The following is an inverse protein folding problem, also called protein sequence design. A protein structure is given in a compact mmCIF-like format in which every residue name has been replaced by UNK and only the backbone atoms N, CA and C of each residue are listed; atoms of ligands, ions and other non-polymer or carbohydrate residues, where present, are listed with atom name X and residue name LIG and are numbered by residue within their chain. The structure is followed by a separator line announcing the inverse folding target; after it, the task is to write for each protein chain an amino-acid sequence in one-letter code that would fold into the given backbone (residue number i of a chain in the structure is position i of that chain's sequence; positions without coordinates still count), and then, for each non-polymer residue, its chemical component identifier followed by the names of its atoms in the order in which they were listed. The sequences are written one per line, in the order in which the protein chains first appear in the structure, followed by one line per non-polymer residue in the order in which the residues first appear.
data_IF_465836247865
#
_entry.id   IF_465836247865
#
_cell.length_a   1.000
_cell.length_b   1.000
_cell.length_c   1.000
_cell.angle_alpha   90.00
_cell.angle_beta   90.00
_cell.angle_gamma   90.00
#
_symmetry.space_group_name_H-M   'P 1'
#
loop_
_entity.id
_entity.type
_entity.pdbx_description
1 polymer ?
#
# COMPACT_ATOMS: atom_id res chain seq x y z
N UNK A 1 -35.82 22.42 -11.43
CA UNK A 1 -35.75 23.03 -9.53
C UNK A 1 -34.75 21.69 -9.68
N UNK A 2 -33.76 21.38 -8.71
CA UNK A 2 -33.31 20.93 -8.42
C UNK A 2 -33.95 20.79 -6.51
N UNK A 3 -34.25 19.59 -6.08
CA UNK A 3 -34.67 19.20 -4.73
C UNK A 3 -33.75 18.40 -4.40
N UNK A 4 -33.02 18.73 -3.21
CA UNK A 4 -32.07 17.76 -2.30
C UNK A 4 -33.23 16.89 -1.66
N UNK A 5 -33.13 15.75 -2.17
CA UNK A 5 -34.27 14.25 -1.72
C UNK A 5 -32.88 13.82 -0.37
N UNK A 6 -32.04 13.59 -0.44
CA UNK A 6 -31.53 12.54 0.76
C UNK A 6 -29.59 13.52 0.46
N UNK A 7 -29.43 13.44 1.59
CA UNK A 7 -27.87 13.88 1.49
C UNK A 7 -27.17 13.28 2.91
N UNK A 8 -25.59 13.64 2.54
CA UNK A 8 -24.95 13.26 3.73
C UNK A 8 -23.55 14.06 3.90
N UNK A 9 -23.63 14.46 5.05
CA UNK A 9 -22.39 15.56 5.10
C UNK A 9 -20.92 14.47 5.99
N UNK A 10 -19.81 14.69 6.17
CA UNK A 10 -18.73 13.99 6.88
C UNK A 10 -18.93 15.30 8.06
N UNK A 11 -18.77 14.46 9.40
CA UNK A 11 -18.85 15.68 10.61
C UNK A 11 -17.16 15.76 10.51
N UNK A 12 -16.75 16.54 11.36
CA UNK A 12 -15.09 16.85 11.84
C UNK A 12 -13.82 17.17 10.67
N UNK A 13 -14.24 16.99 9.46
CA UNK A 13 -13.90 17.08 8.14
C UNK A 13 -13.88 18.66 7.94
N UNK A 14 -12.67 19.00 6.87
CA UNK A 14 -12.84 20.05 6.30
C UNK A 14 -11.72 19.62 5.01
N UNK A 15 -12.50 20.33 3.86
CA UNK A 15 -11.70 20.36 2.52
C UNK A 15 -11.02 21.24 2.62
N UNK A 16 -10.07 21.21 1.55
CA UNK A 16 -8.50 21.97 1.64
C UNK A 16 -7.95 22.06 0.38
N UNK A 17 -7.39 23.23 -0.27
CA UNK A 17 -6.75 23.20 -1.53
C UNK A 17 -5.59 23.49 -0.95
N UNK A 18 -4.52 22.32 -1.15
CA UNK A 18 -3.27 22.12 -1.29
C UNK A 18 -2.68 22.30 -2.36
N UNK A 19 -1.15 23.39 -2.83
CA UNK A 19 -0.95 23.75 -4.02
C UNK A 19 0.68 22.78 -3.24
N UNK A 20 1.16 21.75 -4.49
CA UNK A 20 2.26 21.47 -4.68
C UNK A 20 3.27 22.88 -5.02
N UNK A 21 4.51 22.92 -4.58
CA UNK A 21 5.24 23.99 -4.98
C UNK A 21 5.71 24.51 -5.98
N UNK A 22 5.43 23.70 -7.37
CA UNK A 22 5.69 23.90 -8.60
C UNK A 22 4.76 24.48 -9.00
N UNK A 23 3.63 25.14 -8.67
CA UNK A 23 2.52 26.36 -9.06
C UNK A 23 1.60 25.31 -10.37
N UNK A 24 1.60 24.35 -10.25
CA UNK A 24 0.46 23.22 -10.71
C UNK A 24 -1.12 23.42 -10.09
N UNK A 25 -1.66 23.03 -10.17
CA UNK A 25 -3.22 22.68 -10.00
C UNK A 25 -3.08 22.47 -8.66
N UNK A 26 -3.62 23.04 -7.40
CA UNK A 26 -3.72 22.01 -6.15
C UNK A 26 -4.94 21.10 -6.39
N UNK A 27 -4.00 20.02 -5.32
CA UNK A 27 -4.84 19.06 -5.00
C UNK A 27 -6.10 19.36 -3.46
N UNK A 28 -7.13 18.88 -3.62
CA UNK A 28 -8.35 19.10 -2.66
C UNK A 28 -7.93 17.89 -1.56
N UNK A 29 -7.89 18.13 -0.44
CA UNK A 29 -7.72 17.39 0.75
C UNK A 29 -9.07 17.58 1.84
N UNK A 30 -9.28 16.23 2.26
CA UNK A 30 -10.52 16.15 3.19
C UNK A 30 -9.58 15.97 4.17
N UNK A 31 -9.68 16.59 5.31
CA UNK A 31 -8.69 16.87 7.03
C UNK A 31 -9.31 16.89 7.48
N UNK A 32 -9.40 15.65 8.78
CA UNK A 32 -10.22 15.10 10.00
C UNK A 32 -9.57 15.69 11.13
N UNK A 33 -10.19 16.42 12.21
CA UNK A 33 -9.91 16.31 13.18
C UNK A 33 -8.82 15.76 13.91
N UNK A 34 -8.92 14.12 13.95
CA UNK A 34 -8.24 13.12 14.41
C UNK A 34 -7.17 13.27 13.78
N UNK A 35 -6.53 13.89 12.94
CA UNK A 35 -5.50 14.22 11.65
C UNK A 35 -4.81 13.41 11.06
N UNK A 36 -6.34 12.71 9.85
CA UNK A 36 -6.78 12.22 9.19
C UNK A 36 -6.42 13.06 7.82
N UNK A 37 -5.93 12.44 7.17
CA UNK A 37 -5.98 13.28 5.82
C UNK A 37 -6.46 12.28 4.20
N UNK A 38 -7.12 12.67 3.58
CA UNK A 38 -7.76 11.78 2.57
C UNK A 38 -7.55 13.33 0.98
N UNK A 39 -6.86 12.15 0.30
CA UNK A 39 -6.72 12.85 -1.40
C UNK A 39 -8.16 12.85 -1.56
N UNK A 40 -8.64 13.81 -2.10
CA UNK A 40 -9.74 13.62 -2.96
C UNK A 40 -9.84 13.20 -4.20
N UNK A 41 -10.92 12.29 -4.86
CA UNK A 41 -10.83 11.53 -5.75
C UNK A 41 -11.81 12.14 -6.88
N UNK A 42 -12.34 13.39 -6.04
CA UNK A 42 -13.52 13.54 -7.06
C UNK A 42 -13.63 15.12 -6.87
N UNK A 43 -14.37 15.80 -7.66
CA UNK A 43 -14.75 17.51 -7.68
C UNK A 43 -15.74 17.93 -7.51
N UNK A 44 -16.19 19.17 -7.01
CA UNK A 44 -17.53 19.66 -7.15
C UNK A 44 -18.11 19.48 -8.12
N UNK A 45 -18.97 19.30 -8.03
CA UNK A 45 -20.29 18.63 -9.80
C UNK A 45 -20.50 17.50 -9.96
N UNK A 46 -19.25 16.63 -10.02
CA UNK A 46 -19.61 15.42 -10.19
C UNK A 46 -20.52 14.58 -9.57
N UNK A 47 -20.74 13.66 -10.60
CA UNK A 47 -21.86 12.63 -10.28
C UNK A 47 -20.90 11.27 -9.84
N UNK A 48 -21.84 10.50 -9.05
CA UNK A 48 -20.93 9.41 -8.39
C UNK A 48 -22.01 8.34 -8.47
N UNK A 49 -21.36 7.20 -8.40
CA UNK A 49 -22.27 5.98 -8.79
C UNK A 49 -21.77 5.35 -7.33
N UNK A 50 -23.13 4.16 -7.17
CA UNK A 50 -22.55 3.46 -5.88
C UNK A 50 -21.34 3.06 -5.83
N UNK A 51 -21.22 2.09 -4.68
CA UNK A 51 -19.59 2.58 -4.41
C UNK A 51 -18.36 2.71 -5.06
N UNK A 52 -18.37 3.81 -5.79
CA UNK A 52 -17.44 4.59 -6.24
C UNK A 52 -16.31 5.07 -4.97
N UNK A 53 -15.25 5.09 -4.97
CA UNK A 53 -13.98 5.79 -3.71
C UNK A 53 -13.60 7.66 -4.50
N UNK A 54 -14.16 7.95 -3.85
CA UNK A 54 -14.21 9.53 -3.86
C UNK A 54 -12.96 9.88 -2.47
N UNK A 55 -11.99 9.43 -1.81
CA UNK A 55 -11.14 9.45 -1.50
C UNK A 55 -10.13 8.78 -0.69
N UNK A 56 -8.92 8.66 -0.89
CA UNK A 56 -7.88 8.25 -1.02
C UNK A 56 -7.08 8.37 0.53
N UNK A 57 -6.87 7.22 1.83
CA UNK A 57 -5.83 7.85 2.79
C UNK A 57 -4.46 8.33 2.22
N UNK A 58 -3.85 9.25 2.88
CA UNK A 58 -2.81 9.51 2.67
C UNK A 58 -2.10 9.74 4.23
N UNK A 59 -1.37 8.01 3.90
CA UNK A 59 -0.69 7.61 5.31
C UNK A 59 0.92 6.81 4.69
N UNK A 60 1.55 6.65 5.54
CA UNK A 60 2.31 5.73 5.40
C UNK A 60 2.85 4.55 6.28
N UNK A 61 1.70 3.95 6.60
CA UNK A 61 1.44 2.74 7.65
C UNK A 61 1.86 1.43 7.02
N UNK A 62 1.77 1.29 6.05
CA UNK A 62 1.71 0.21 5.40
C UNK A 62 3.11 0.28 4.00
N UNK A 63 3.48 1.30 4.10
CA UNK A 63 4.71 1.57 3.32
C UNK A 63 5.92 0.87 3.61
N UNK A 64 6.50 0.38 2.53
CA UNK A 64 7.57 -0.92 2.87
C UNK A 64 8.85 0.03 2.61
N UNK A 65 10.68 -0.22 2.74
CA UNK A 65 11.74 0.74 2.95
C UNK A 65 11.87 0.33 1.30
N UNK A 66 11.80 -0.89 0.89
CA UNK A 66 12.19 -1.24 -0.91
C UNK A 66 11.47 -2.21 -1.56
N UNK A 67 11.48 -1.90 -2.48
CA UNK A 67 10.89 -3.81 -3.54
C UNK A 67 11.04 -4.81 -2.64
N UNK A 68 9.90 -5.65 -2.98
CA UNK A 68 10.69 -6.99 -2.70
C UNK A 68 9.36 -8.21 -3.34
N UNK A 69 8.95 -8.84 -2.00
CA UNK A 69 7.80 -9.74 -2.09
C UNK A 69 7.10 -10.44 -0.98
N UNK A 70 5.69 -10.70 -1.57
CA UNK A 70 4.68 -10.38 -0.30
C UNK A 70 4.09 -12.10 0.07
N UNK A 71 4.00 -11.86 1.06
CA UNK A 71 3.29 -13.16 1.75
C UNK A 71 2.10 -13.17 2.84
N UNK A 72 1.16 -13.35 2.65
CA UNK A 72 0.01 -13.63 3.26
C UNK A 72 -0.38 -14.92 4.64
N UNK A 73 -0.60 -14.29 5.98
CA UNK A 73 -0.48 -15.45 6.78
C UNK A 73 -2.02 -14.50 7.38
N UNK A 74 -3.07 -16.18 7.48
CA UNK A 74 -3.94 -15.68 8.62
C UNK A 74 -3.68 -16.14 9.60
N UNK A 75 -3.96 -15.28 10.43
CA UNK A 75 -4.20 -15.21 11.89
C UNK A 75 -5.55 -15.92 12.47
N UNK A 76 -5.35 -17.44 12.61
CA UNK A 76 -6.27 -18.24 12.85
C UNK A 76 -6.78 -18.25 13.96
N UNK A 77 -5.97 -17.66 15.11
CA UNK A 77 -5.26 -17.47 16.68
C UNK A 77 -6.87 -16.23 16.89
N UNK A 78 -8.20 -16.76 17.36
CA UNK A 78 -8.82 -15.91 18.28
C UNK A 78 -8.73 -14.68 18.37
N UNK A 79 -10.03 -13.62 18.18
CA UNK A 79 -10.76 -12.36 18.39
C UNK A 79 -9.92 -11.46 17.30
N UNK A 80 -10.65 -11.38 16.06
CA UNK A 80 -10.35 -10.20 15.27
C UNK A 80 -10.36 -10.18 13.80
N UNK A 81 -10.79 -11.16 12.84
CA UNK A 81 -9.93 -11.24 11.03
C UNK A 81 -9.17 -10.19 10.70
N UNK A 82 -7.83 -10.08 11.59
CA UNK A 82 -6.50 -9.65 11.60
C UNK A 82 -5.75 -10.48 10.32
N UNK A 83 -5.30 -9.86 9.21
CA UNK A 83 -4.84 -10.03 8.08
C UNK A 83 -3.03 -9.92 8.57
N UNK A 84 -2.33 -10.58 8.10
CA UNK A 84 -0.98 -10.15 8.73
C UNK A 84 -0.19 -10.69 7.53
N UNK A 85 0.32 -9.11 7.00
CA UNK A 85 1.01 -9.02 5.88
C UNK A 85 2.70 -9.58 6.23
N UNK A 86 3.24 -10.33 5.45
CA UNK A 86 5.29 -10.49 5.62
C UNK A 86 5.24 -9.76 4.38
N UNK A 87 6.57 -8.98 4.39
CA UNK A 87 7.03 -8.38 3.19
C UNK A 87 8.74 -9.20 3.63
N UNK A 88 9.12 -9.53 2.35
CA UNK A 88 10.76 -9.73 2.51
C UNK A 88 11.20 -8.67 0.80
N UNK A 89 12.27 -8.05 2.06
CA UNK A 89 12.48 -6.62 1.15
C UNK A 89 14.04 -7.55 0.20
N UNK A 90 13.92 -6.72 -1.01
CA UNK A 90 14.91 -6.95 -2.21
C UNK A 90 14.91 -5.60 -2.65
N UNK A 91 16.05 -5.35 -3.11
CA UNK A 91 16.33 -4.31 -3.71
C UNK A 91 16.45 -4.77 -5.57
N UNK A 92 16.07 -4.37 -5.97
CA UNK A 92 15.83 -4.23 -7.70
C UNK A 92 16.56 -3.17 -8.92
N UNK A 93 17.64 -3.19 -9.08
CA UNK A 93 17.94 -2.12 -10.40
C UNK A 93 17.73 -2.53 -11.40
N UNK A 94 16.94 -2.17 -12.79
CA UNK A 94 16.64 -2.52 -13.49
C UNK A 94 17.84 -1.85 -14.49
N UNK A 95 18.99 -2.64 -15.25
CA UNK A 95 19.73 -2.21 -15.79
C UNK A 95 19.96 -2.93 -17.19
N UNK A 96 21.06 -1.70 -18.13
CA UNK A 96 21.16 -2.91 -19.52
C UNK A 96 22.95 -2.62 -19.72
N UNK A 97 23.74 -3.15 -18.97
CA UNK A 97 24.92 -2.92 -19.06
C UNK A 97 26.10 -3.50 -19.61
N UNK A 98 26.93 -3.78 -19.84
CA UNK A 98 27.78 -4.48 -20.16
C UNK A 98 28.50 -5.18 -18.55
N UNK A 99 28.55 -6.52 -19.22
CA UNK A 99 29.06 -6.94 -17.79
C UNK A 99 30.72 -6.83 -17.44
N UNK A 100 31.46 -6.74 -17.99
CA UNK A 100 32.54 -6.08 -18.19
C UNK A 100 32.78 -4.95 -16.89
N UNK A 101 31.59 -4.10 -17.14
CA UNK A 101 31.72 -2.86 -16.10
C UNK A 101 31.48 -2.98 -14.46
N UNK A 102 30.97 -4.49 -14.55
CA UNK A 102 30.37 -5.26 -13.04
C UNK A 102 31.90 -5.01 -11.88
N UNK A 103 31.53 -4.44 -10.86
CA UNK A 103 33.12 -4.07 -10.00
C UNK A 103 33.06 -4.92 -8.99
N UNK A 104 31.86 -6.07 -8.42
CA UNK A 104 31.59 -6.75 -7.88
C UNK A 104 31.63 -7.98 -8.22
N UNK A 105 31.91 -9.85 -7.75
CA UNK A 105 31.60 -10.86 -8.01
C UNK A 105 30.08 -10.79 -7.80
N UNK A 106 29.16 -11.59 -8.91
CA UNK A 106 28.11 -12.55 -8.28
C UNK A 106 28.38 -13.19 -7.10
N UNK A 107 26.88 -13.50 -6.39
CA UNK A 107 27.11 -14.53 -5.22
C UNK A 107 27.92 -13.64 -4.19
N UNK A 108 28.03 -12.19 -3.76
CA UNK A 108 28.65 -11.85 -2.59
C UNK A 108 27.10 -10.98 -2.07
N UNK A 109 28.08 -11.02 -0.50
CA UNK A 109 27.49 -10.10 -0.08
C UNK A 109 28.26 -8.46 -0.06
N UNK A 110 27.17 -7.98 0.09
CA UNK A 110 27.81 -6.41 -0.07
C UNK A 110 26.81 -5.25 1.05
N UNK A 111 27.77 -4.21 1.26
CA UNK A 111 27.23 -3.21 1.91
C UNK A 111 26.57 -2.44 1.51
N UNK A 112 25.50 -1.65 1.71
CA UNK A 112 25.39 -0.06 1.27
C UNK A 112 26.20 0.87 0.85
N UNK A 113 25.72 1.18 -0.10
CA UNK A 113 26.44 2.40 -0.97
C UNK A 113 27.71 2.03 -1.48
N UNK A 114 27.65 0.22 -2.01
CA UNK A 114 28.68 -0.84 -2.52
C UNK A 114 28.52 0.16 -3.87
N UNK A 115 29.17 0.50 -4.93
CA UNK A 115 29.06 0.50 -6.81
C UNK A 115 29.37 -0.67 -7.16
N UNK A 116 27.98 -1.25 -7.69
CA UNK A 116 28.37 -2.69 -7.91
C UNK A 116 28.65 -2.92 -9.51
N UNK A 117 28.18 -2.01 -10.09
CA UNK A 117 28.11 -1.61 -11.78
C UNK A 117 28.87 -0.25 -11.99
N UNK A 118 29.42 0.07 -12.84
CA UNK A 118 29.46 1.63 -12.96
C UNK A 118 28.44 2.57 -12.84
N UNK A 119 28.55 3.76 -12.45
CA UNK A 119 27.23 4.18 -11.75
C UNK A 119 26.19 3.98 -11.01
N UNK A 120 26.06 3.09 -10.78
CA UNK A 120 24.96 2.31 -9.52
C UNK A 120 25.31 1.50 -8.34
N UNK A 121 24.75 2.04 -7.41
CA UNK A 121 25.38 2.09 -6.04
C UNK A 121 23.60 1.67 -5.15
N UNK A 122 24.18 0.19 -4.41
CA UNK A 122 23.19 -0.31 -3.51
C UNK A 122 23.34 0.66 -2.39
N UNK A 123 21.55 0.44 -2.36
CA UNK A 123 20.99 1.49 -1.22
C UNK A 123 20.78 0.17 0.51
N UNK A 124 20.54 -0.73 0.12
CA UNK A 124 21.02 -2.18 1.03
C UNK A 124 21.95 -2.92 1.31
N UNK A 125 22.05 -3.08 2.92
CA UNK A 125 23.12 -4.40 2.40
C UNK A 125 22.62 -5.41 2.18
N UNK A 126 23.07 -6.62 1.79
CA UNK A 126 22.36 -7.87 1.23
C UNK A 126 23.36 -8.70 0.48
N UNK A 127 22.81 -9.93 0.01
CA UNK A 127 22.92 -10.97 -0.69
C UNK A 127 22.97 -10.09 -2.53
N UNK A 128 24.47 -10.14 -3.20
CA UNK A 128 24.03 -9.64 -4.39
C UNK A 128 23.69 -11.10 -5.70
N UNK A 129 22.83 -10.90 -6.07
CA UNK A 129 22.27 -11.73 -7.28
C UNK A 129 22.48 -11.12 -8.25
N UNK A 130 22.94 -11.52 -9.87
CA UNK A 130 23.13 -10.48 -11.04
C UNK A 130 22.59 -10.81 -12.27
N UNK A 131 21.66 -10.78 -12.57
CA UNK A 131 20.98 -11.58 -13.41
C UNK A 131 21.56 -10.80 -14.90
N UNK A 132 22.15 -11.74 -15.92
CA UNK A 132 22.79 -11.74 -17.44
C UNK A 132 22.43 -11.92 -18.14
N UNK A 133 22.40 -11.97 -19.50
CA UNK A 133 21.57 -12.48 -20.49
C UNK A 133 22.72 -12.09 -21.52
N UNK A 134 23.75 -12.81 -22.33
CA UNK A 134 24.52 -12.51 -23.57
C UNK A 134 25.58 -11.15 -23.28
N UNK A 135 25.84 -11.38 -21.78
CA UNK A 135 27.11 -10.42 -21.70
C UNK A 135 26.83 -8.94 -21.07
N UNK A 136 25.26 -8.81 -21.28
CA UNK A 136 24.19 -7.46 -20.70
C UNK A 136 24.16 -8.11 -19.06
N UNK A 137 24.49 -6.78 -18.66
CA UNK A 137 23.52 -7.24 -17.09
C UNK A 137 22.02 -6.74 -16.84
N UNK A 138 21.22 -7.55 -17.10
CA UNK A 138 19.94 -6.89 -16.77
C UNK A 138 19.24 -6.68 -15.82
N UNK A 139 19.36 -6.87 -14.79
CA UNK A 139 19.18 -6.29 -13.24
C UNK A 139 19.96 -6.75 -12.30
N UNK A 140 20.00 -6.02 -11.29
CA UNK A 140 21.21 -6.05 -10.12
C UNK A 140 20.21 -6.47 -8.78
N UNK A 141 19.95 -7.73 -8.10
CA UNK A 141 19.43 -7.60 -6.70
C UNK A 141 19.80 -7.96 -5.90
N UNK A 142 19.72 -6.82 -4.66
CA UNK A 142 19.93 -7.05 -3.43
C UNK A 142 19.39 -7.74 -2.32
N UNK A 143 19.48 -9.13 -2.13
CA UNK A 143 18.37 -9.84 -1.18
C UNK A 143 18.71 -9.33 0.44
N UNK A 144 18.21 -8.00 0.72
CA UNK A 144 18.35 -8.31 2.46
C UNK A 144 18.42 -9.02 3.05
N UNK A 145 19.54 -9.56 4.36
CA UNK A 145 19.77 -10.54 5.02
C UNK A 145 20.79 -10.56 5.22
N UNK A 146 21.32 -11.79 6.11
CA UNK A 146 22.32 -12.40 6.92
C UNK A 146 23.02 -13.57 6.16
N UNK A 147 24.20 -14.39 5.60
CA UNK A 147 24.50 -15.20 5.51
C UNK A 147 25.17 -16.15 6.86
N UNK A 148 24.64 -17.23 6.75
CA UNK A 148 25.03 -18.14 7.72
C UNK A 148 25.55 -19.23 6.53
N UNK A 149 27.24 -19.39 6.99
CA UNK A 149 28.11 -20.24 5.83
C UNK A 149 27.79 -21.55 6.14
N UNK A 150 27.32 -22.36 5.43
CA UNK A 150 27.31 -23.59 5.78
C UNK A 150 27.72 -24.85 4.81
N UNK A 151 27.95 -25.87 4.71
CA UNK A 151 28.48 -26.82 3.79
C UNK A 151 27.56 -27.42 2.76
N UNK A 152 27.26 -27.47 1.59
CA UNK A 152 26.53 -27.65 0.90
C UNK A 152 25.54 -29.31 0.88
N UNK A 153 25.90 -30.28 1.89
CA UNK A 153 25.35 -30.81 1.98
C UNK A 153 24.45 -30.96 3.52
N UNK A 154 25.10 -29.84 4.14
CA UNK A 154 24.27 -29.43 5.72
C UNK A 154 22.86 -28.30 4.41
N UNK A 155 23.10 -27.89 3.35
CA UNK A 155 21.61 -26.82 3.57
C UNK A 155 21.04 -28.17 2.76
N UNK A 156 21.18 -28.99 2.30
CA UNK A 156 20.24 -29.59 1.60
C UNK A 156 19.42 -30.07 2.56
N UNK A 157 19.27 -30.12 3.79
CA UNK A 157 18.58 -30.63 4.65
C UNK A 157 17.57 -29.78 5.43
N UNK A 158 17.97 -28.15 4.99
CA UNK A 158 17.06 -27.07 5.06
C UNK A 158 16.09 -27.02 3.82
N UNK A 159 14.79 -26.66 4.53
CA UNK A 159 14.05 -26.13 3.41
C UNK A 159 13.88 -24.66 3.15
N UNK A 160 14.45 -24.89 1.98
CA UNK A 160 14.30 -23.32 1.07
C UNK A 160 12.85 -22.56 1.29
N UNK A 161 12.77 -21.42 0.94
CA UNK A 161 11.86 -20.56 0.85
C UNK A 161 10.68 -20.80 1.30
N UNK A 162 11.25 -20.55 3.21
CA UNK A 162 10.12 -20.82 4.04
C UNK A 162 10.37 -20.10 5.01
N UNK A 163 9.07 -19.42 6.14
CA UNK A 163 9.26 -18.61 6.63
C UNK A 163 9.39 -19.53 8.08
N UNK A 164 10.25 -19.06 8.83
CA UNK A 164 10.33 -19.62 10.64
C UNK A 164 10.10 -18.39 11.16
N UNK A 165 8.85 -18.60 12.38
CA UNK A 165 8.68 -18.19 13.49
C UNK A 165 9.71 -17.72 14.38
N UNK A 166 9.45 -16.19 15.14
CA UNK A 166 10.48 -15.77 16.34
C UNK A 166 10.56 -17.35 17.40
N UNK A 167 11.58 -18.06 17.71
CA UNK A 167 11.52 -18.77 18.78
C UNK A 167 11.51 -20.27 17.90
N UNK A 168 11.70 -20.61 17.00
CA UNK A 168 11.16 -21.53 16.20
C UNK A 168 13.40 -21.44 15.51
N UNK A 169 13.56 -23.07 15.46
CA UNK A 169 14.97 -23.11 15.02
C UNK A 169 15.10 -23.02 13.62
N UNK A 170 16.37 -22.60 13.23
CA UNK A 170 16.73 -22.19 11.87
C UNK A 170 17.67 -23.78 11.42
N UNK A 171 18.59 -23.70 12.13
CA UNK A 171 19.05 -24.89 12.45
C UNK A 171 20.52 -25.12 13.32
N UNK A 172 20.69 -25.99 13.34
CA UNK A 172 21.99 -26.62 14.42
C UNK A 172 21.58 -26.14 16.02
N UNK A 173 20.59 -25.95 16.12
CA UNK A 173 20.23 -25.07 17.54
C UNK A 173 20.10 -23.51 17.62
N UNK A 174 20.50 -23.43 16.38
CA UNK A 174 20.09 -21.57 16.47
C UNK A 174 19.00 -21.46 16.25
N UNK A 175 18.39 -20.47 16.77
CA UNK A 175 16.80 -20.17 16.96
C UNK A 175 16.47 -18.36 16.50
N UNK A 176 15.45 -18.19 15.67
CA UNK A 176 14.88 -16.83 15.19
C UNK A 176 14.75 -16.23 16.26
N UNK A 177 15.59 -14.67 16.11
CA UNK A 177 14.93 -14.42 17.27
C UNK A 177 13.68 -13.40 17.00
N UNK A 178 13.53 -13.51 15.48
CA UNK A 178 12.45 -12.77 15.14
C UNK A 178 12.27 -13.29 13.71
N UNK A 179 10.74 -13.04 13.26
CA UNK A 179 10.38 -14.04 12.08
C UNK A 179 10.72 -13.32 10.52
N UNK A 180 11.37 -14.34 9.90
CA UNK A 180 12.64 -14.81 9.43
C UNK A 180 11.77 -15.34 8.28
N UNK A 181 12.45 -15.29 6.85
CA UNK A 181 12.41 -15.96 5.61
C UNK A 181 13.87 -16.71 5.52
N UNK A 182 13.92 -17.88 5.04
CA UNK A 182 14.91 -18.81 4.72
C UNK A 182 14.85 -19.04 3.29
N UNK A 183 16.67 -18.69 2.47
CA UNK A 183 16.51 -18.86 1.38
C UNK A 183 18.24 -19.82 1.54
N UNK A 184 17.99 -20.89 0.63
CA UNK A 184 19.55 -21.44 0.18
C UNK A 184 20.10 -20.71 -0.44
N UNK A 185 21.70 -20.46 -0.72
CA UNK A 185 22.36 -19.10 -1.58
C UNK A 185 23.01 -20.90 -1.73
N UNK A 186 24.35 -20.23 -2.32
CA UNK A 186 25.70 -20.20 -3.01
C UNK A 186 26.41 -20.00 -1.91
N UNK A 187 26.82 -21.27 -0.78
CA UNK A 187 27.75 -21.24 0.30
C UNK A 187 27.08 -21.26 1.81
N UNK A 188 25.81 -21.63 1.38
CA UNK A 188 25.35 -21.57 2.50
C UNK A 188 23.58 -21.35 2.88
N UNK A 189 23.27 -20.70 3.90
CA UNK A 189 21.95 -20.06 3.74
C UNK A 189 21.94 -18.37 4.52
N UNK A 190 20.71 -17.87 3.17
CA UNK A 190 20.37 -16.54 3.70
C UNK A 190 19.22 -16.69 4.48
N UNK A 191 19.31 -15.25 6.18
CA UNK A 191 18.04 -15.44 6.44
C UNK A 191 18.07 -13.76 6.49
N UNK A 192 16.56 -13.65 6.07
CA UNK A 192 16.06 -12.75 5.76
C UNK A 192 15.15 -12.05 6.28
N UNK A 193 15.38 -10.93 6.95
CA UNK A 193 14.43 -10.28 8.28
C UNK A 193 12.90 -10.28 7.25
N UNK A 194 11.62 -10.58 8.00
CA UNK A 194 10.21 -10.48 7.25
C UNK A 194 9.88 -9.29 8.35
N UNK A 195 9.63 -8.05 7.25
CA UNK A 195 8.64 -7.19 7.77
C UNK A 195 7.49 -7.57 8.24
N UNK A 196 6.52 -7.18 9.22
CA UNK A 196 5.35 -7.79 9.45
C UNK A 196 4.26 -6.56 9.30
N UNK A 197 3.11 -6.34 8.54
CA UNK A 197 1.95 -5.22 9.06
C UNK A 197 0.86 -6.51 9.03
N UNK A 198 0.15 -5.21 9.85
CA UNK A 198 -1.28 -5.86 10.47
C UNK A 198 -2.35 -5.37 9.83
N UNK A 199 -3.30 -5.73 9.16
CA UNK A 199 -4.06 -5.36 8.74
C UNK A 199 -5.41 -5.17 9.65
N UNK A 200 -5.72 -4.01 10.25
CA UNK A 200 -7.06 -4.18 10.99
C UNK A 200 -8.66 -3.53 9.87
N UNK A 201 -9.47 -4.51 10.44
CA UNK A 201 -10.83 -3.63 9.61
C UNK A 201 -11.17 -2.36 10.37
N UNK A 202 -10.76 -2.38 11.71
CA UNK A 202 -11.49 -1.33 12.84
C UNK A 202 -10.27 -0.42 12.73
N UNK A 203 -10.13 0.46 11.50
CA UNK A 203 -9.78 1.50 11.86
C UNK A 203 -10.48 2.76 12.20
N UNK A 204 -10.43 4.03 11.57
CA UNK A 204 -10.80 5.11 12.69
C UNK A 204 -12.56 5.00 11.65
N UNK A 205 -14.00 5.10 12.31
CA UNK A 205 -14.78 5.68 12.12
C UNK A 205 -15.14 6.97 11.02
N UNK A 206 -16.03 6.92 10.00
CA UNK A 206 -16.07 8.29 9.48
C UNK A 206 -17.41 8.44 10.06
N UNK A 207 -17.51 9.35 10.81
CA UNK A 207 -18.70 10.07 11.56
C UNK A 207 -19.87 11.03 10.51
N UNK A 208 -20.72 10.71 10.29
CA UNK A 208 -21.59 11.46 9.31
C UNK A 208 -22.91 11.93 9.37
N UNK A 209 -23.65 13.03 9.28
CA UNK A 209 -24.73 13.69 9.37
C UNK A 209 -25.65 13.26 8.50
N UNK A 210 -27.02 12.75 8.30
CA UNK A 210 -27.87 12.69 7.33
C UNK A 210 -29.18 13.14 7.43
N UNK A 211 -29.50 13.50 5.86
CA UNK A 211 -31.03 14.32 5.80
C UNK A 211 -31.38 13.32 4.53
N UNK A 212 -32.22 11.85 5.30
CA UNK A 212 -32.89 11.12 4.52
C UNK A 212 -34.60 11.58 4.23
N UNK A 213 -34.88 11.05 2.72
CA UNK A 213 -35.89 11.12 2.57
C UNK A 213 -36.72 10.00 1.60
N UNK A 214 -37.42 9.29 2.34
CA UNK A 214 -38.09 8.38 1.54
C UNK A 214 -37.23 7.07 1.65
N UNK A 215 -37.00 5.85 0.49
CA UNK A 215 -36.38 4.57 0.95
C UNK A 215 -34.88 5.24 0.33
N UNK A 216 -34.61 6.33 0.37
CA UNK A 216 -33.19 5.90 -0.03
C UNK A 216 -32.25 5.95 1.14
N UNK A 217 -30.70 5.92 0.64
CA UNK A 217 -29.82 6.16 1.35
C UNK A 217 -28.82 6.22 1.42
N UNK A 218 -27.68 7.36 1.42
CA UNK A 218 -26.41 7.60 1.18
C UNK A 218 -25.45 7.20 2.75
N UNK A 219 -24.45 5.86 2.33
CA UNK A 219 -23.56 6.29 3.26
C UNK A 219 -22.28 6.50 3.06
N UNK A 220 -21.36 6.67 3.85
CA UNK A 220 -20.09 6.95 3.56
C UNK A 220 -19.07 5.92 4.38
N UNK A 221 -18.18 4.88 3.80
CA UNK A 221 -18.06 3.93 4.11
C UNK A 221 -16.30 4.25 3.74
N UNK A 222 -14.99 3.18 4.67
CA UNK A 222 -13.87 3.26 4.68
C UNK A 222 -13.68 1.51 4.36
N UNK A 223 -12.92 1.25 3.13
CA UNK A 223 -12.51 0.57 2.83
C UNK A 223 -11.30 0.04 2.76
N UNK A 224 -10.79 -0.86 2.52
CA UNK A 224 -9.00 -1.41 2.61
C UNK A 224 -8.86 -2.31 1.26
N UNK A 225 -8.00 -2.08 0.38
CA UNK A 225 -7.71 -2.53 -0.83
C UNK A 225 -6.03 -3.26 -0.11
N UNK A 226 -5.97 -4.43 -0.57
CA UNK A 226 -4.40 -4.80 -0.61
C UNK A 226 -4.54 -5.18 -2.40
N UNK A 227 -2.93 -4.48 -2.03
CA UNK A 227 -2.52 -4.02 -3.34
C UNK A 227 -2.15 -5.19 -4.55
N UNK A 228 -1.69 -6.43 -3.57
CA UNK A 228 -0.75 -7.04 -4.35
C UNK A 228 -1.43 -8.44 -4.19
N UNK A 229 -1.04 -9.18 -4.75
CA UNK A 229 -1.34 -11.09 -4.72
C UNK A 229 -0.44 -11.46 -4.12
N UNK A 230 -1.29 -12.51 -3.23
CA UNK A 230 0.03 -13.72 -2.38
C UNK A 230 0.79 -14.08 -3.73
N UNK A 231 2.57 -14.04 -2.65
CA UNK A 231 3.42 -14.42 -3.38
C UNK A 231 4.44 -13.35 -4.82
N UNK A 232 3.58 -12.09 -5.27
CA UNK A 232 3.89 -11.29 -5.87
C UNK A 232 5.00 -10.69 -5.82
N UNK A 233 5.91 -10.84 -6.67
CA UNK A 233 7.13 -9.77 -6.68
C UNK A 233 6.86 -8.34 -7.24
N UNK A 234 7.63 -7.67 -6.45
CA UNK A 234 7.59 -6.00 -7.02
C UNK A 234 9.02 -5.62 -6.95
N UNK A 235 9.18 -5.11 -8.38
CA UNK A 235 10.72 -4.66 -8.67
C UNK A 235 11.26 -3.65 -8.18
N UNK A 236 11.93 -3.09 -7.19
CA UNK A 236 11.79 -1.75 -6.63
C UNK A 236 13.18 -1.16 -6.20
N UNK A 237 13.82 -0.23 -6.24
CA UNK A 237 14.56 0.83 -5.43
C UNK A 237 13.76 0.83 -4.15
N UNK A 238 13.12 1.47 -4.27
CA UNK A 238 11.99 2.37 -3.14
C UNK A 238 11.12 1.76 -2.69
N UNK A 239 10.50 2.18 -1.98
CA UNK A 239 9.84 1.73 -1.10
C UNK A 239 8.38 1.69 -1.95
N UNK A 240 7.20 0.97 -1.36
CA UNK A 240 5.78 0.72 -1.94
C UNK A 240 4.74 0.39 -1.32
N UNK A 241 3.73 1.25 -1.67
CA UNK A 241 2.05 1.09 -0.48
C UNK A 241 1.71 -0.27 -0.72
N UNK A 242 1.71 -1.37 0.23
CA UNK A 242 0.85 -2.48 0.48
C UNK A 242 -0.64 -3.28 0.58
N UNK A 243 -1.05 -1.27 0.95
CA UNK A 243 -1.99 -1.43 1.25
C UNK A 243 -2.74 0.00 1.35
N UNK A 244 -4.20 0.14 0.50
CA UNK A 244 -4.57 1.86 0.39
C UNK A 244 -5.70 1.54 0.96
N UNK A 245 -5.72 2.31 2.04
CA UNK A 245 -7.83 2.96 2.73
C UNK A 245 -8.46 4.00 1.58
N UNK A 246 -9.57 3.70 1.60
CA UNK A 246 -10.28 4.89 0.90
C UNK A 246 -11.41 4.94 1.29
N UNK A 247 -12.10 5.96 0.64
CA UNK A 247 -13.82 6.69 1.21
C UNK A 247 -14.44 6.04 0.23
N UNK A 248 -15.40 5.53 0.21
CA UNK A 248 -17.02 4.79 -0.97
C UNK A 248 -17.65 5.14 -0.32
N UNK A 249 -18.58 6.10 -1.15
CA UNK A 249 -19.89 5.85 -0.86
C UNK A 249 -21.05 5.09 -1.24
N UNK A 250 -21.73 4.66 -0.48
CA UNK A 250 -22.92 3.59 -0.50
C UNK A 250 -24.37 4.47 -1.32
N UNK A 251 -24.46 3.94 -1.91
CA UNK A 251 -26.13 4.54 -2.57
C UNK A 251 -27.01 3.78 -2.80
N UNK A 252 -28.39 3.04 -1.79
CA UNK A 252 -29.03 2.70 -2.22
C UNK A 252 -30.73 3.40 -2.04
N UNK A 253 -31.25 3.22 -3.32
CA UNK A 253 -32.62 3.55 -3.85
C UNK A 253 -33.10 2.40 -4.58
N UNK A 254 -34.60 2.17 -4.51
CA UNK A 254 -35.66 1.38 -4.74
C UNK A 254 -35.61 1.92 -6.70
N UNK A 255 -35.09 3.19 -6.90
CA UNK A 255 -34.61 3.24 -8.25
C UNK A 255 -33.30 2.61 -8.64
N UNK A 256 -33.01 1.90 -9.74
CA UNK A 256 -32.10 1.01 -10.16
C UNK A 256 -30.74 1.72 -10.87
N UNK A 257 -31.00 3.01 -10.95
CA UNK A 257 -30.02 4.11 -11.07
C UNK A 257 -29.72 5.13 -10.27
N UNK A 258 -29.09 4.74 -9.38
CA UNK A 258 -28.89 6.00 -7.69
C UNK A 258 -27.83 6.45 -8.25
N UNK A 259 -26.87 7.65 -9.04
CA UNK A 259 -26.49 8.74 -8.81
C UNK A 259 -26.56 9.93 -7.55
N UNK A 260 -25.58 9.95 -7.06
CA UNK A 260 -25.42 11.22 -6.19
C UNK A 260 -24.30 12.66 -6.85
N UNK A 261 -24.67 13.55 -6.41
CA UNK A 261 -23.68 14.58 -6.77
C UNK A 261 -22.52 14.95 -5.51
N UNK A 262 -21.76 15.59 -5.82
CA UNK A 262 -20.88 16.04 -5.25
C UNK A 262 -20.44 17.18 -4.87
N UNK A 263 -20.90 17.88 -3.36
CA UNK A 263 -20.70 19.13 -3.41
C UNK A 263 -19.18 19.54 -2.07
N UNK A 264 -18.94 20.78 -2.43
CA UNK A 264 -17.94 21.49 -1.82
C UNK A 264 -18.87 22.23 -0.92
N UNK A 265 -19.37 22.42 0.12
CA UNK A 265 -20.00 23.81 0.52
C UNK A 265 -19.16 25.16 1.44
N UNK A 266 -18.53 25.91 1.14
CA UNK A 266 -18.59 27.11 2.01
C UNK A 266 -18.37 27.05 3.20
N UNK A 267 -17.91 27.27 4.18
CA UNK A 267 -17.48 27.58 5.60
C UNK A 267 -17.61 29.08 5.62
N UNK A 268 -17.34 29.47 7.12
CA UNK A 268 -17.47 30.80 7.47
C UNK A 268 -16.04 31.55 7.35
N UNK A 269 -14.83 30.40 7.40
CA UNK A 269 -13.80 30.51 6.83
C UNK A 269 -13.15 30.58 5.06
N UNK A 270 -12.71 31.48 4.78
CA UNK A 270 -11.96 31.35 3.35
C UNK A 270 -11.29 29.81 3.08
N UNK A 271 -11.58 29.45 1.88
CA UNK A 271 -11.23 28.15 1.10
C UNK A 271 -10.89 27.11 1.95
N UNK A 272 -12.23 26.84 2.85
CA UNK A 272 -12.49 26.13 3.50
C UNK A 272 -13.67 25.40 3.45
N UNK A 273 -14.28 23.93 2.78
CA UNK A 273 -15.24 23.33 2.25
C UNK A 273 -15.92 22.50 3.35
N UNK A 274 -17.15 22.52 3.60
CA UNK A 274 -17.41 20.89 3.93
C UNK A 274 -17.91 20.18 3.37
N UNK A 275 -18.02 18.43 3.23
CA UNK A 275 -18.29 17.78 1.57
C UNK A 275 -19.11 17.25 2.12
N UNK A 276 -20.32 17.17 0.75
CA UNK A 276 -21.86 16.77 0.99
C UNK A 276 -21.73 16.03 -0.25
N UNK A 277 -22.55 15.14 -0.04
CA UNK A 277 -23.19 14.04 -1.10
C UNK A 277 -24.40 14.23 -0.95
N UNK A 278 -25.41 14.16 -1.97
CA UNK A 278 -26.52 14.45 -2.13
C UNK A 278 -26.56 14.23 -3.46
N UNK A 279 -28.52 13.60 -3.19
CA UNK A 279 -29.40 12.92 -4.21
C UNK A 279 -30.11 13.96 -4.87
N UNK A 280 -30.56 14.63 -6.16
CA UNK A 280 -31.28 15.38 -6.59
C UNK A 280 -31.76 14.56 -7.49
N UNK A 281 -33.34 15.23 -7.09
CA UNK A 281 -34.67 15.15 -7.50
C UNK A 281 -34.90 15.86 -8.80
N UNK A 282 -35.02 15.38 -10.47
CA UNK A 282 -35.30 16.56 -11.13
C UNK A 282 -37.17 16.53 -11.27
N UNK A 283 -37.70 17.08 -10.93
CA UNK A 283 -39.09 17.51 -11.03
C UNK A 283 -39.31 18.08 -12.50
N UNK A 284 -39.62 16.83 -13.52
CA UNK A 284 -40.61 17.42 -14.46
C UNK A 284 -41.73 18.07 -14.36
N UNK A 285 -41.47 19.24 -14.23
CA UNK A 285 -43.23 19.93 -14.48
C UNK A 285 -43.86 19.53 -15.94
N UNK A 286 -44.78 18.21 -15.73
CA UNK A 286 -45.67 18.51 -16.84
C UNK A 286 -46.63 19.54 -17.46
N UNK A 287 -46.26 19.90 -18.00
CA UNK A 287 -47.09 20.66 -19.22
C UNK A 287 -48.24 20.18 -19.42
#
# INVERSE_FOLDING_TARGET
IHIVNSSVFIKDAIIKNEYENDGNVGNFFLNFSNGNKFLMLCSPGNKINNSQIIGELVDTKYRTKTGGFIKYQNDSSEVGNKHRILWISEETHEIKKDISLLMVENHTYVESGTEIIKDVRTENTGYLEVIEENGIVEKLIIKVGKIIEKEETETEKIISSTIIEAGEEICDGLRAENTVFIERIVGGILVRPVDQYYVNKEQFKVETEHSLSGNQFIGINLIQHLLFKEGEKIESIKGIDLVKTYLTVDISSDEVHGSADVEFLETDKTAEYKLQIAILENLQIKH
#
